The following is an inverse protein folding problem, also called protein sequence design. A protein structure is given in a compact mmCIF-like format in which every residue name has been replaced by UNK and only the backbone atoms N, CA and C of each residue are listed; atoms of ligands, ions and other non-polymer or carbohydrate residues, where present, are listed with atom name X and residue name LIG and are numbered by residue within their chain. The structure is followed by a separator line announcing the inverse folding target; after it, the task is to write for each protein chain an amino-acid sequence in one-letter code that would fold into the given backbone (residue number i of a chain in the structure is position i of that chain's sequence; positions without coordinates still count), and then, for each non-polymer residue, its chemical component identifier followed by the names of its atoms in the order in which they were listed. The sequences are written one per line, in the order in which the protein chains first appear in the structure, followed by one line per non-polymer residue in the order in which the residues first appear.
data_IF_427789620989
#
_entry.id   IF_427789620989
#
_cell.length_a   1.000
_cell.length_b   1.000
_cell.length_c   1.000
_cell.angle_alpha   90.00
_cell.angle_beta   90.00
_cell.angle_gamma   90.00
#
_symmetry.space_group_name_H-M   'P 1'
#
loop_
_entity.id
_entity.type
_entity.pdbx_description
1 polymer ?
#
# COMPACT_ATOMS: atom_id res chain seq x y z
N UNK A 1 -56.64 30.47 7.47
CA UNK A 1 -55.15 31.16 7.07
C UNK A 1 -54.27 31.16 8.14
N UNK A 2 -53.28 30.49 8.49
CA UNK A 2 -52.64 29.60 8.16
C UNK A 2 -51.63 28.79 8.65
N UNK A 3 -51.39 27.71 9.16
CA UNK A 3 -50.32 26.75 8.41
C UNK A 3 -48.64 27.64 8.44
N UNK A 4 -47.75 27.11 9.17
CA UNK A 4 -47.76 25.26 9.36
C UNK A 4 -46.83 25.18 9.84
N UNK A 5 -46.29 24.04 10.59
CA UNK A 5 -45.02 23.19 11.45
C UNK A 5 -43.46 23.68 11.15
N UNK A 6 -42.61 24.11 12.35
CA UNK A 6 -41.69 23.73 12.36
C UNK A 6 -40.65 22.75 11.15
N UNK A 7 -39.81 22.90 10.52
CA UNK A 7 -39.43 21.78 10.10
C UNK A 7 -37.90 22.25 10.40
N UNK A 8 -36.78 21.44 11.07
CA UNK A 8 -35.22 21.56 11.39
C UNK A 8 -34.90 21.09 10.03
N UNK A 9 -33.99 21.84 10.18
CA UNK A 9 -32.71 21.62 8.89
C UNK A 9 -32.02 20.56 9.72
N UNK A 10 -31.94 19.19 9.60
CA UNK A 10 -30.89 18.26 9.85
C UNK A 10 -29.58 18.68 9.08
N UNK A 11 -28.62 19.58 9.84
CA UNK A 11 -27.10 19.58 8.84
C UNK A 11 -26.51 18.05 8.45
N UNK A 12 -27.18 17.29 7.78
CA UNK A 12 -25.90 16.35 7.14
C UNK A 12 -24.83 16.73 6.61
N UNK A 13 -23.74 16.47 7.71
CA UNK A 13 -22.55 16.83 7.49
C UNK A 13 -21.83 15.37 6.84
N UNK A 14 -22.29 15.42 5.63
CA UNK A 14 -21.42 14.73 4.25
C UNK A 14 -19.97 14.61 5.03
N UNK A 15 -19.53 13.56 6.15
CA UNK A 15 -18.02 12.82 6.40
C UNK A 15 -18.10 12.12 5.21
N UNK A 16 -17.71 13.07 4.06
CA UNK A 16 -16.56 12.62 2.88
C UNK A 16 -15.11 12.05 3.84
N UNK A 17 -14.71 10.97 4.02
CA UNK A 17 -13.55 10.57 4.47
C UNK A 17 -12.48 10.63 3.15
N UNK A 18 -11.65 11.57 3.43
CA UNK A 18 -10.76 11.92 2.32
C UNK A 18 -9.64 10.55 2.32
N UNK A 19 -9.90 9.91 1.18
CA UNK A 19 -9.39 8.37 0.72
C UNK A 19 -7.98 8.59 0.57
N UNK A 20 -6.61 8.05 0.74
CA UNK A 20 -5.35 7.86 0.36
C UNK A 20 -5.37 8.34 -1.23
N UNK A 21 -5.25 8.86 -1.73
CA UNK A 21 -4.05 8.88 -3.07
C UNK A 21 -3.85 7.22 -3.45
N UNK A 22 -4.95 7.04 -4.84
CA UNK A 22 -4.82 5.58 -5.12
C UNK A 22 -5.15 5.64 -7.03
N UNK A 23 -4.64 3.87 -7.19
CA UNK A 23 -5.41 4.22 -8.62
C UNK A 23 -6.02 2.34 -8.43
N UNK A 24 -7.00 2.03 -8.42
CA UNK A 24 -7.46 0.79 -8.43
C UNK A 24 -8.79 0.98 -9.53
N UNK A 25 -9.18 -0.56 -9.50
CA UNK A 25 -10.01 -0.96 -10.62
C UNK A 25 -11.30 -0.31 -10.09
N UNK A 26 -12.08 -0.73 -9.16
CA UNK A 26 -13.38 -0.31 -8.27
C UNK A 26 -13.55 -0.73 -6.72
N UNK A 27 -13.83 0.65 -6.13
CA UNK A 27 -13.56 0.83 -4.89
C UNK A 27 -14.84 0.35 -4.36
N UNK A 28 -16.07 -0.30 -5.47
CA UNK A 28 -17.09 -0.98 -5.02
C UNK A 28 -17.03 -2.55 -4.48
N UNK A 29 -15.69 -3.15 -4.51
CA UNK A 29 -15.34 -4.18 -4.15
C UNK A 29 -14.62 -4.57 -2.69
N UNK A 30 -14.33 -3.22 -1.89
CA UNK A 30 -13.42 -2.95 -0.63
C UNK A 30 -14.16 -4.01 0.67
N UNK A 31 -15.67 -3.67 0.18
CA UNK A 31 -16.10 -4.82 1.37
C UNK A 31 -16.58 -6.12 1.22
N UNK A 32 -16.15 -6.88 0.30
CA UNK A 32 -15.68 -8.47 -0.10
C UNK A 32 -13.83 -8.28 -0.16
N UNK A 33 -13.42 -7.49 -0.59
CA UNK A 33 -11.82 -7.77 0.00
C UNK A 33 -11.17 -7.57 1.64
N UNK A 34 -12.40 -6.77 2.11
CA UNK A 34 -12.04 -6.88 3.49
C UNK A 34 -12.44 -8.04 4.24
N UNK A 35 -13.25 -8.55 4.04
CA UNK A 35 -13.91 -10.08 4.03
C UNK A 35 -13.42 -11.13 3.95
N UNK A 36 -11.97 -11.13 2.70
CA UNK A 36 -11.35 -11.91 2.09
C UNK A 36 -9.80 -11.74 3.22
N UNK A 37 -9.82 -10.44 3.37
CA UNK A 37 -8.23 -10.03 3.90
C UNK A 37 -8.62 -10.78 5.87
N UNK A 38 -9.38 -10.10 6.43
CA UNK A 38 -9.68 -10.51 7.57
C UNK A 38 -9.92 -12.24 7.61
N UNK A 39 -10.46 -13.04 6.49
CA UNK A 39 -10.44 -14.52 6.91
C UNK A 39 -8.81 -15.12 6.45
N UNK A 40 -7.89 -14.72 5.41
CA UNK A 40 -6.83 -15.13 5.23
C UNK A 40 -5.75 -14.90 7.03
N UNK A 41 -6.46 -13.78 7.39
CA UNK A 41 -5.07 -13.11 8.60
C UNK A 41 -5.69 -14.38 9.55
N UNK A 42 -6.54 -15.05 9.66
CA UNK A 42 -6.50 -16.38 11.20
C UNK A 42 -6.07 -17.34 10.54
N UNK A 43 -5.51 -17.42 9.38
CA UNK A 43 -4.17 -18.39 9.10
C UNK A 43 -2.35 -17.74 9.30
N UNK A 44 -2.38 -16.32 9.75
CA UNK A 44 -1.28 -15.67 9.45
C UNK A 44 -0.83 -15.32 11.13
N UNK A 45 -0.84 -16.37 12.05
CA UNK A 45 -0.54 -15.76 13.85
C UNK A 45 0.54 -15.04 13.85
N UNK A 46 1.71 -15.21 13.40
CA UNK A 46 2.86 -14.94 13.54
C UNK A 46 2.80 -13.53 13.42
N UNK A 47 1.66 -12.87 12.05
CA UNK A 47 1.53 -11.60 11.79
C UNK A 47 0.90 -10.93 12.16
N UNK A 48 -0.35 -11.25 12.61
CA UNK A 48 -0.95 -11.46 13.64
C UNK A 48 -0.68 -10.11 15.13
N UNK A 49 0.37 -11.41 15.90
CA UNK A 49 1.70 -11.13 16.88
C UNK A 49 1.94 -9.72 16.72
N UNK A 50 2.68 -9.96 15.62
CA UNK A 50 3.52 -8.77 15.39
C UNK A 50 2.71 -7.26 14.77
N UNK A 51 1.43 -7.72 14.56
CA UNK A 51 0.44 -6.06 14.53
C UNK A 51 0.05 -5.78 15.91
N UNK A 52 -0.21 -6.94 16.96
CA UNK A 52 -1.08 -6.33 18.47
C UNK A 52 0.44 -5.90 18.90
N UNK A 53 1.62 -6.20 18.97
CA UNK A 53 2.64 -5.49 19.27
C UNK A 53 2.98 -4.26 18.84
N UNK A 54 2.58 -4.16 17.68
CA UNK A 54 2.75 -3.15 16.34
C UNK A 54 2.14 -1.42 17.15
N UNK A 55 0.92 -2.36 17.18
CA UNK A 55 -0.37 -1.33 17.36
C UNK A 55 -0.20 -0.18 18.94
N UNK A 56 0.86 -1.27 19.72
CA UNK A 56 1.20 -0.39 21.15
C UNK A 56 2.69 -0.02 21.30
N UNK A 57 3.35 -0.29 20.41
CA UNK A 57 5.08 0.05 20.75
C UNK A 57 5.11 1.38 19.20
N UNK A 58 4.36 0.91 18.21
CA UNK A 58 4.69 1.73 16.91
C UNK A 58 5.78 2.31 16.34
N UNK A 59 6.76 1.00 16.50
CA UNK A 59 8.12 1.28 15.83
C UNK A 59 8.59 1.71 15.03
N UNK A 60 7.50 2.23 13.61
CA UNK A 60 7.64 2.46 12.94
C UNK A 60 6.89 4.17 12.73
N UNK A 61 7.23 4.81 13.68
CA UNK A 61 6.15 6.36 13.85
C UNK A 61 7.06 7.12 12.45
N UNK A 62 6.61 7.80 11.88
CA UNK A 62 7.17 8.83 10.98
C UNK A 62 7.82 8.41 9.53
N UNK A 63 7.71 7.02 9.46
CA UNK A 63 8.73 6.06 8.74
C UNK A 63 7.70 5.98 7.43
N UNK A 64 8.14 6.71 6.03
CA UNK A 64 7.43 6.41 4.69
C UNK A 64 8.10 4.90 4.01
N UNK A 65 6.90 3.75 3.64
CA UNK A 65 7.21 2.84 3.58
C UNK A 65 6.66 2.29 1.89
N UNK A 66 7.40 2.26 0.90
CA UNK A 66 7.07 2.09 -0.32
C UNK A 66 7.12 0.80 -0.61
N UNK A 67 6.26 -0.22 -0.54
CA UNK A 67 5.83 -1.68 -0.99
C UNK A 67 6.12 -1.47 -2.83
N UNK A 68 6.61 -2.61 -3.33
CA UNK A 68 6.38 -3.06 -4.72
C UNK A 68 5.90 -4.64 -4.66
N UNK A 69 4.98 -4.95 -4.25
CA UNK A 69 4.67 -6.73 -3.84
C UNK A 69 3.65 -7.25 -5.03
N UNK A 70 3.34 -8.55 -4.87
CA UNK A 70 1.83 -8.85 -5.25
C UNK A 70 0.87 -8.63 -4.33
N UNK A 71 -0.33 -7.96 -4.81
CA UNK A 71 -0.87 -7.39 -4.17
C UNK A 71 -2.65 -8.51 -3.58
N UNK A 72 -2.12 -8.96 -2.74
CA UNK A 72 -2.88 -10.09 -2.49
C UNK A 72 -3.55 -10.09 -1.22
N UNK A 73 -4.13 -11.13 -0.41
CA UNK A 73 -4.74 -10.53 0.98
C UNK A 73 -3.72 -11.08 2.22
N UNK A 74 -2.74 -11.74 1.86
CA UNK A 74 -1.39 -11.99 2.74
C UNK A 74 -0.50 -10.50 2.65
N UNK A 75 -0.48 -9.76 1.27
CA UNK A 75 -0.01 -8.48 1.29
C UNK A 75 -0.23 -7.53 2.42
N UNK A 76 -1.67 -7.44 2.50
CA UNK A 76 -2.82 -6.87 2.82
C UNK A 76 -2.53 -7.03 4.47
N UNK A 77 -2.62 -7.99 4.78
CA UNK A 77 -2.09 -8.28 6.63
C UNK A 77 -0.94 -7.83 6.67
N UNK A 78 0.19 -8.07 5.74
CA UNK A 78 1.23 -7.13 5.87
C UNK A 78 1.18 -5.65 6.18
N UNK A 79 0.77 -5.00 4.83
CA UNK A 79 0.44 -3.46 4.80
C UNK A 79 0.14 -3.31 6.42
N UNK A 80 -1.19 -3.64 6.48
CA UNK A 80 -1.92 -3.26 7.80
C UNK A 80 -0.88 -3.36 9.05
N UNK A 81 -0.15 -4.22 8.97
CA UNK A 81 0.74 -4.58 9.99
C UNK A 81 1.86 -3.27 10.24
N UNK A 82 2.34 -2.81 8.94
CA UNK A 82 3.22 -1.91 8.78
C UNK A 82 2.62 -0.89 9.81
N UNK A 83 1.44 -0.46 8.92
CA UNK A 83 0.60 0.85 9.20
C UNK A 83 0.39 1.19 10.71
N UNK A 84 -0.07 -0.11 11.20
CA UNK A 84 -0.68 -0.28 12.80
C UNK A 84 1.03 -0.15 13.47
N UNK A 85 2.28 -0.36 13.31
CA UNK A 85 3.70 0.15 13.59
C UNK A 85 3.66 2.04 13.74
N UNK A 86 2.80 2.84 13.06
CA UNK A 86 2.91 4.07 12.85
C UNK A 86 3.88 4.66 11.55
N UNK A 87 3.79 3.60 10.40
CA UNK A 87 4.03 3.66 8.87
C UNK A 87 3.09 4.50 8.27
N UNK A 88 3.95 5.61 6.96
CA UNK A 88 2.80 5.42 6.19
C UNK A 88 3.48 5.06 5.38
N UNK A 89 2.04 3.94 4.47
CA UNK A 89 2.34 2.76 3.55
C UNK A 89 2.14 3.08 2.44
N UNK A 90 2.37 2.71 1.21
CA UNK A 90 2.04 2.78 0.11
C UNK A 90 2.69 1.51 -0.50
N UNK A 91 1.34 1.02 -1.75
CA UNK A 91 1.41 -0.70 -2.39
C UNK A 91 1.36 -0.20 -3.54
N UNK A 92 1.88 -0.57 -4.49
CA UNK A 92 1.92 -1.04 -6.03
C UNK A 92 1.97 -2.30 -6.19
N UNK A 93 2.08 -2.88 -7.40
CA UNK A 93 1.98 -4.36 -7.70
C UNK A 93 3.23 -4.92 -8.44
N UNK A 94 3.94 -5.76 -8.25
CA UNK A 94 4.97 -6.04 -8.47
C UNK A 94 4.87 -7.18 -9.83
N UNK A 95 3.81 -7.58 -10.13
CA UNK A 95 3.41 -7.64 -11.32
C UNK A 95 1.61 -7.47 -11.65
N UNK A 96 1.91 -7.57 -13.55
CA UNK A 96 0.30 -7.46 -13.88
C UNK A 96 -0.74 -8.04 -13.67
N UNK A 97 0.01 -9.47 -13.18
CA UNK A 97 -1.69 -10.54 -12.98
C UNK A 97 -2.20 -10.85 -12.12
N UNK A 98 -0.91 -10.47 -11.07
CA UNK A 98 -0.70 -10.32 -9.63
C UNK A 98 -2.09 -10.24 -8.64
N UNK A 99 -2.27 -8.91 -8.89
CA UNK A 99 -3.43 -8.25 -8.10
C UNK A 99 -4.78 -8.66 -8.05
N UNK A 100 -5.04 -9.00 -6.84
CA UNK A 100 -6.59 -9.12 -6.62
C UNK A 100 -7.26 -7.63 -6.53
N UNK A 101 -7.96 -7.06 -7.29
CA UNK A 101 -8.80 -6.43 -7.69
C UNK A 101 -9.78 -5.71 -6.04
N UNK A 102 -10.21 -6.66 -5.67
CA UNK A 102 -11.06 -6.59 -4.44
C UNK A 102 -10.18 -6.13 -2.88
N UNK A 103 -8.99 -6.83 -3.27
CA UNK A 103 -8.15 -6.79 -2.20
C UNK A 103 -7.71 -5.18 -1.81
N UNK A 104 -7.60 -4.85 -3.10
CA UNK A 104 -6.69 -2.98 -3.66
C UNK A 104 -7.71 -2.22 -3.41
N UNK A 105 -8.80 -2.41 -3.52
CA UNK A 105 -10.41 -1.98 -3.30
C UNK A 105 -10.07 -1.73 -1.66
N UNK A 106 -10.06 -2.81 -0.73
CA UNK A 106 -10.51 -2.92 0.63
C UNK A 106 -8.98 -1.82 1.13
N UNK A 107 -7.52 -1.89 1.07
CA UNK A 107 -6.77 -1.60 0.93
C UNK A 107 -6.69 -0.21 1.04
N UNK A 108 -6.98 0.81 0.44
CA UNK A 108 -8.00 2.03 0.00
C UNK A 108 -8.79 2.29 1.06
N UNK A 109 -9.80 1.49 0.85
CA UNK A 109 -11.15 2.55 1.69
C UNK A 109 -11.78 1.67 3.00
N UNK A 110 -11.31 0.54 3.21
CA UNK A 110 -11.26 -0.02 4.88
C UNK A 110 -10.21 0.05 5.76
N UNK A 111 -8.86 0.64 4.83
CA UNK A 111 -7.84 0.48 5.45
C UNK A 111 -6.90 1.73 5.27
N UNK A 112 -7.57 2.57 4.64
CA UNK A 112 -6.75 3.85 4.43
C UNK A 112 -5.19 3.70 3.88
N UNK A 113 -5.04 2.69 3.14
CA UNK A 113 -3.47 2.61 2.84
C UNK A 113 -3.47 3.17 0.99
N UNK A 114 -2.89 3.75 0.90
CA UNK A 114 -2.37 3.66 -0.55
C UNK A 114 -2.22 2.84 -1.63
N UNK A 115 -3.03 2.94 -2.56
CA UNK A 115 -2.49 1.23 -3.80
C UNK A 115 -2.90 1.93 -4.78
N UNK A 116 -1.27 1.08 -5.86
CA UNK A 116 -1.77 1.57 -7.03
C UNK A 116 -1.53 0.39 -7.69
N UNK A 117 -2.95 -0.55 -8.14
CA UNK A 117 -2.18 -1.51 -8.47
C UNK A 117 -3.81 -2.21 -9.44
N UNK A 118 -3.68 -2.95 -10.59
CA UNK A 118 -4.89 -3.36 -10.87
C UNK A 118 -4.63 -4.81 -12.04
N UNK A 119 -5.51 -5.41 -11.71
CA UNK A 119 -4.97 -6.39 -12.58
C UNK A 119 -5.20 -6.46 -13.80
N UNK A 120 -3.81 -6.68 -14.62
CA UNK A 120 -4.03 -6.79 -15.83
C UNK A 120 -3.42 -5.41 -16.72
N UNK A 121 -3.19 -4.60 -15.64
CA UNK A 121 -2.46 -3.17 -16.25
C UNK A 121 -1.33 -3.15 -17.37
N UNK A 122 -1.17 -2.25 -18.21
CA UNK A 122 -0.21 -2.56 -19.03
C UNK A 122 0.82 -2.08 -19.15
N UNK A 123 2.18 -1.80 -19.05
CA UNK A 123 3.50 -1.52 -19.25
C UNK A 123 3.30 0.39 -18.87
N UNK A 124 2.51 0.83 -19.33
CA UNK A 124 2.57 2.48 -19.24
C UNK A 124 2.14 2.85 -17.84
N UNK A 125 1.12 2.15 -17.33
CA UNK A 125 0.21 1.83 -16.08
C UNK A 125 0.78 1.46 -15.23
N UNK A 126 1.66 -0.08 -14.84
CA UNK A 126 2.96 -0.61 -14.27
C UNK A 126 3.47 0.14 -13.72
N UNK A 127 4.60 1.29 -14.95
CA UNK A 127 5.14 2.16 -14.40
C UNK A 127 4.87 3.12 -13.84
N UNK A 128 3.63 4.02 -13.83
CA UNK A 128 2.68 5.17 -13.55
C UNK A 128 2.58 4.91 -11.76
N UNK A 129 2.03 3.78 -11.96
CA UNK A 129 2.07 2.49 -10.23
C UNK A 129 3.38 3.01 -9.68
N UNK A 130 4.39 2.29 -9.87
CA UNK A 130 5.75 2.57 -9.65
C UNK A 130 6.36 3.51 -9.04
N UNK A 131 6.32 4.82 -10.18
CA UNK A 131 6.11 6.17 -9.91
C UNK A 131 5.74 6.75 -9.18
N UNK A 132 4.57 6.34 -8.77
CA UNK A 132 3.05 6.88 -7.99
C UNK A 132 3.74 6.73 -5.95
N UNK A 133 4.32 5.60 -6.24
CA UNK A 133 5.04 5.32 -5.06
C UNK A 133 6.55 5.49 -4.62
N UNK A 134 6.96 5.96 -5.64
CA UNK A 134 8.30 6.81 -5.30
C UNK A 134 8.00 8.52 -5.28
N UNK A 135 7.29 8.76 -5.46
CA UNK A 135 6.86 9.87 -5.50
C UNK A 135 6.12 10.37 -3.87
N UNK A 136 6.11 8.94 -3.21
CA UNK A 136 6.44 9.40 -1.77
C UNK A 136 7.60 9.74 -1.08
N UNK A 137 8.31 9.82 -1.63
CA UNK A 137 10.10 9.65 -1.19
C UNK A 137 10.16 8.77 -0.11
N UNK A 138 9.75 7.47 -0.32
CA UNK A 138 10.32 6.48 1.14
C UNK A 138 11.79 6.44 1.69
N UNK A 139 11.48 5.97 2.88
CA UNK A 139 12.65 5.77 4.08
C UNK A 139 12.58 4.69 3.36
N UNK A 140 11.98 3.92 3.34
CA UNK A 140 12.20 2.21 3.82
C UNK A 140 11.27 1.41 2.42
N UNK A 141 12.49 0.97 1.46
CA UNK A 141 11.64 0.07 -0.12
C UNK A 141 11.23 -1.50 0.89
N UNK A 142 10.05 -1.66 0.40
CA UNK A 142 9.92 -3.42 0.10
C UNK A 142 9.33 -3.82 -1.13
N UNK A 143 10.57 -4.40 -1.64
CA UNK A 143 10.56 -4.71 -3.42
C UNK A 143 10.30 -6.47 -3.11
N UNK A 144 9.94 -7.17 -4.50
CA UNK A 144 9.42 -8.43 -4.65
C UNK A 144 9.95 -8.25 -6.77
N UNK A 145 11.18 -8.18 -6.67
CA UNK A 145 11.94 -8.44 -7.86
C UNK A 145 12.65 -7.17 -7.98
N UNK A 146 13.15 -6.35 -7.28
CA UNK A 146 13.71 -5.20 -7.54
C UNK A 146 13.69 -4.07 -7.83
N UNK A 147 12.41 -4.14 -8.85
CA UNK A 147 11.93 -2.81 -9.99
C UNK A 147 11.92 -1.66 -8.89
N UNK A 148 11.38 -1.16 -7.71
CA UNK A 148 11.38 0.14 -7.13
C UNK A 148 12.72 0.28 -6.75
N UNK A 149 13.66 -0.28 -6.03
CA UNK A 149 14.99 -0.04 -5.85
C UNK A 149 15.67 0.31 -7.10
N UNK A 150 15.43 -0.34 -8.04
CA UNK A 150 15.96 -0.06 -9.59
C UNK A 150 15.71 1.16 -10.26
N UNK A 151 14.81 1.76 -10.51
CA UNK A 151 13.93 3.09 -10.23
C UNK A 151 14.87 4.15 -9.46
N UNK A 152 14.54 3.75 -8.15
CA UNK A 152 15.45 5.12 -7.51
C UNK A 152 16.31 5.45 -8.16
N UNK A 153 17.39 3.96 -7.90
CA UNK A 153 19.23 4.49 -8.35
C UNK A 153 19.06 4.80 -10.10
N UNK A 154 18.28 4.59 -11.00
CA UNK A 154 18.49 5.00 -12.20
C UNK A 154 18.18 6.38 -13.12
N UNK A 155 16.60 6.45 -11.99
CA UNK A 155 15.25 7.66 -12.93
C UNK A 155 15.40 8.68 -11.48
N UNK A 156 15.45 8.66 -10.19
CA UNK A 156 15.34 9.35 -9.24
C UNK A 156 16.51 9.47 -7.72
N UNK A 157 17.89 9.46 -8.75
CA UNK A 157 19.20 9.85 -7.84
C UNK A 157 19.08 10.23 -6.71
N UNK A 158 18.07 11.89 -6.98
CA UNK A 158 17.89 12.58 -5.73
C UNK A 158 17.38 11.84 -4.36
N UNK A 159 16.72 11.21 -4.99
CA UNK A 159 15.80 11.01 -3.91
C UNK A 159 17.05 9.10 -2.90
N UNK A 160 17.69 8.50 -3.46
CA UNK A 160 18.38 7.53 -2.68
C UNK A 160 19.06 8.15 -1.70
N UNK A 161 19.61 9.49 -1.44
CA UNK A 161 20.22 9.78 0.36
C UNK A 161 19.14 9.47 0.88
N UNK A 162 17.85 9.56 0.81
CA UNK A 162 16.23 9.29 1.79
C UNK A 162 16.68 8.34 2.32
N UNK A 163 16.71 6.77 1.60
CA UNK A 163 16.26 5.49 1.56
C UNK A 163 17.33 5.43 2.94
N UNK A 164 16.81 4.45 4.11
CA UNK A 164 17.28 4.35 5.08
C UNK A 164 17.50 2.54 4.82
N UNK A 165 16.54 2.27 4.53
CA UNK A 165 16.70 0.92 4.47
C UNK A 165 15.55 0.25 3.33
N UNK A 166 16.21 -1.21 2.62
CA UNK A 166 15.28 -2.03 1.47
C UNK A 166 15.26 -3.62 2.09
N UNK A 167 14.10 -4.05 1.58
CA UNK A 167 13.81 -5.37 1.81
C UNK A 167 13.80 -5.75 0.63
N UNK A 168 13.80 -7.07 0.20
CA UNK A 168 13.66 -7.71 -1.15
C UNK A 168 13.47 -9.11 -0.79
N UNK A 169 12.40 -9.75 -1.38
CA UNK A 169 11.78 -10.95 -1.20
C UNK A 169 12.34 -11.81 -2.05
N UNK A 170 12.41 -11.67 -2.99
CA UNK A 170 12.61 -12.87 -4.22
C UNK A 170 14.49 -13.21 -4.61
N UNK A 171 14.63 -14.34 -4.69
CA UNK A 171 15.97 -14.40 -5.34
C UNK A 171 16.57 -13.68 -6.57
N UNK A 172 15.73 -13.24 -7.46
CA UNK A 172 15.87 -12.17 -8.40
C UNK A 172 16.15 -10.77 -8.27
N UNK A 173 15.42 -10.88 -7.48
CA UNK A 173 15.54 -8.96 -7.01
C UNK A 173 16.66 -9.30 -6.17
N UNK A 174 17.40 -10.01 -5.42
CA UNK A 174 18.78 -10.11 -4.62
C UNK A 174 19.74 -10.04 -5.62
N UNK A 175 19.75 -10.77 -6.66
CA UNK A 175 20.60 -10.82 -7.09
C UNK A 175 21.09 -9.59 -8.32
N UNK A 176 19.95 -9.26 -8.56
CA UNK A 176 19.98 -7.76 -9.00
C UNK A 176 20.24 -6.98 -7.95
N UNK A 177 20.47 -6.59 -6.21
CA UNK A 177 20.93 -6.15 -5.77
C UNK A 177 21.98 -6.32 -5.35
N UNK A 178 22.56 -7.18 -5.65
CA UNK A 178 24.22 -7.64 -5.40
C UNK A 178 25.24 -7.06 -6.78
N UNK A 179 24.24 -7.02 -7.78
CA UNK A 179 25.34 -6.86 -8.93
C UNK A 179 25.16 -5.18 -9.44
N UNK A 180 23.99 -4.51 -8.52
CA UNK A 180 23.85 -3.23 -8.29
C UNK A 180 25.18 -2.75 -7.10
N UNK A 181 25.05 -3.67 -6.41
CA UNK A 181 26.45 -2.80 -5.17
C UNK A 181 27.79 -3.55 -5.71
N UNK A 182 27.97 -4.57 -6.59
CA UNK A 182 29.13 -4.89 -6.99
C UNK A 182 29.70 -3.31 -8.27
N UNK A 183 28.66 -2.78 -8.60
CA UNK A 183 29.15 -1.73 -9.85
C UNK A 183 29.34 -0.45 -8.92
N UNK A 184 28.84 -0.46 -7.68
CA UNK A 184 29.33 1.02 -7.53
C UNK A 184 28.08 1.82 -7.11
#
# INVERSE_FOLDING_TARGET
MSGDAASGQTDQTDHTVDLPDHDVTDLGLASEGKRRIEWAEREMPVLRLIRERFERERPLEGLRVSACLHVTTETANLMRTLKAGGAEVVLSASNPLSTKDDVAAALVAEYGIGTFARRGEDRDTYYAHLNAIADTRPQVTMDDGCDLVSMLHKERPDQVGEVLAGTEETTTGVIRLKAMAADG
#
